data_IF_324062836355
#
_entry.id   IF_324062836355
#
_cell.length_a   1.000
_cell.length_b   1.000
_cell.length_c   1.000
_cell.angle_alpha   90.00
_cell.angle_beta   90.00
_cell.angle_gamma   90.00
#
_symmetry.space_group_name_H-M   'P 1'
#
loop_
_entity.id
_entity.type
_entity.pdbx_description
1 polymer ?
#
# COMPACT_ATOMS: atom_id res chain seq x y z
N UNK A 1 39.29 -52.40 -53.13
CA UNK A 1 39.98 -52.18 -52.11
C UNK A 1 40.45 -50.74 -51.65
N UNK A 2 39.62 -49.62 -51.58
CA UNK A 2 39.49 -48.95 -50.45
C UNK A 2 41.28 -48.62 -49.41
N UNK A 3 40.95 -47.61 -49.03
CA UNK A 3 40.33 -46.54 -48.48
C UNK A 3 40.98 -45.00 -49.40
N UNK A 4 39.96 -44.23 -50.40
CA UNK A 4 39.44 -43.11 -50.11
C UNK A 4 38.70 -42.12 -48.77
N UNK A 5 39.36 -41.08 -48.55
CA UNK A 5 39.64 -39.91 -49.71
C UNK A 5 40.36 -38.63 -48.41
N UNK A 6 41.26 -37.84 -48.69
CA UNK A 6 41.15 -36.64 -49.01
C UNK A 6 40.54 -35.38 -49.13
N UNK A 7 40.20 -33.94 -48.77
CA UNK A 7 41.40 -33.25 -49.70
C UNK A 7 41.71 -32.05 -48.48
N UNK A 8 43.17 -31.57 -48.60
CA UNK A 8 43.13 -29.86 -48.99
C UNK A 8 42.62 -29.11 -47.55
N UNK A 9 44.13 -28.72 -46.86
CA UNK A 9 44.65 -27.15 -46.28
C UNK A 9 44.78 -26.22 -47.68
N UNK A 10 44.38 -24.51 -47.96
CA UNK A 10 44.46 -23.88 -46.24
C UNK A 10 43.93 -22.55 -45.83
N UNK A 11 44.43 -21.98 -44.59
CA UNK A 11 44.80 -20.71 -44.14
C UNK A 11 43.47 -19.70 -43.80
N UNK A 12 42.78 -19.44 -43.11
CA UNK A 12 42.43 -18.38 -42.61
C UNK A 12 41.46 -16.99 -42.77
N UNK A 13 40.74 -16.76 -42.13
CA UNK A 13 39.66 -15.19 -41.85
C UNK A 13 38.87 -15.41 -40.68
N UNK A 14 38.32 -14.29 -40.01
CA UNK A 14 38.28 -14.36 -38.44
C UNK A 14 36.60 -14.22 -37.92
N UNK A 15 36.53 -14.78 -37.20
CA UNK A 15 35.70 -14.39 -35.58
C UNK A 15 34.25 -13.52 -36.30
N UNK A 16 33.49 -14.80 -36.57
CA UNK A 16 31.73 -14.40 -36.51
C UNK A 16 30.71 -15.33 -35.83
N UNK A 17 30.05 -14.95 -34.61
CA UNK A 17 28.86 -15.36 -33.98
C UNK A 17 28.28 -16.18 -34.40
N UNK A 18 28.05 -17.54 -33.47
CA UNK A 18 26.30 -17.70 -33.32
C UNK A 18 26.96 -19.02 -32.47
N UNK A 19 26.16 -19.81 -31.19
CA UNK A 19 24.86 -19.61 -30.68
C UNK A 19 25.41 -19.49 -29.41
N UNK A 20 24.58 -18.47 -28.81
CA UNK A 20 23.40 -18.94 -27.53
C UNK A 20 22.76 -17.36 -27.34
N UNK A 21 21.44 -17.49 -27.75
CA UNK A 21 20.65 -16.38 -27.74
C UNK A 21 20.61 -15.58 -26.31
N UNK A 22 21.33 -14.95 -26.49
CA UNK A 22 20.68 -14.73 -24.43
C UNK A 22 19.05 -14.67 -24.13
N UNK A 23 18.63 -15.12 -23.38
CA UNK A 23 17.22 -15.67 -23.09
C UNK A 23 16.92 -13.96 -22.58
N UNK A 24 15.48 -13.69 -23.63
CA UNK A 24 15.19 -12.72 -23.02
C UNK A 24 14.43 -12.51 -21.42
N UNK A 25 15.36 -12.68 -20.76
CA UNK A 25 14.81 -12.52 -19.06
C UNK A 25 13.93 -11.66 -18.88
N UNK A 26 12.42 -11.96 -18.37
CA UNK A 26 11.22 -10.86 -18.00
C UNK A 26 12.01 -10.55 -16.61
N UNK A 27 11.27 -9.17 -15.95
CA UNK A 27 11.84 -8.30 -15.23
C UNK A 27 11.27 -9.41 -13.77
N UNK A 28 11.68 -10.48 -13.63
CA UNK A 28 11.45 -10.89 -11.98
C UNK A 28 12.83 -11.90 -11.24
N UNK A 29 13.32 -10.73 -10.39
CA UNK A 29 14.35 -11.43 -9.24
C UNK A 29 15.54 -10.35 -8.93
N UNK A 30 16.37 -9.65 -10.17
CA UNK A 30 17.28 -8.46 -9.68
C UNK A 30 17.18 -7.50 -8.69
N UNK A 31 16.05 -7.49 -7.48
CA UNK A 31 15.65 -6.58 -6.29
C UNK A 31 15.82 -7.31 -5.36
N UNK A 32 15.75 -8.72 -5.27
CA UNK A 32 15.95 -9.97 -3.39
C UNK A 32 17.08 -10.69 -3.44
N UNK A 33 18.06 -9.80 -2.50
CA UNK A 33 19.32 -10.87 -2.19
C UNK A 33 18.65 -11.68 -1.08
N UNK A 34 19.35 -12.96 -1.50
CA UNK A 34 19.35 -14.16 -0.21
C UNK A 34 20.07 -14.39 0.64
N UNK A 35 20.12 -14.29 1.65
CA UNK A 35 20.77 -14.45 2.60
C UNK A 35 22.14 -15.57 2.06
N UNK A 36 22.15 -16.37 1.29
CA UNK A 36 23.51 -17.20 0.22
C UNK A 36 24.45 -16.35 -0.18
N UNK A 37 23.33 -15.36 -1.32
CA UNK A 37 24.41 -14.02 -2.10
C UNK A 37 24.81 -13.46 -1.21
N UNK A 38 24.35 -12.52 -0.04
CA UNK A 38 24.73 -12.15 1.14
C UNK A 38 25.84 -12.68 1.70
N UNK A 39 26.01 -14.01 2.09
CA UNK A 39 27.54 -14.30 2.32
C UNK A 39 28.63 -14.42 1.86
N UNK A 40 28.14 -14.95 0.29
CA UNK A 40 28.84 -14.77 -0.92
C UNK A 40 29.45 -13.50 -1.03
N UNK A 41 28.60 -12.63 -0.79
CA UNK A 41 29.13 -11.18 -0.68
C UNK A 41 30.12 -10.66 0.12
N UNK A 42 29.97 -10.85 0.92
CA UNK A 42 30.64 -10.95 2.60
C UNK A 42 31.82 -11.37 2.43
N UNK A 43 32.01 -12.64 1.99
CA UNK A 43 33.11 -13.29 1.96
C UNK A 43 34.00 -12.92 0.28
N UNK A 44 33.51 -13.01 -0.62
CA UNK A 44 34.02 -12.12 -1.45
C UNK A 44 34.71 -10.93 -1.19
N UNK A 45 34.16 -9.90 -0.61
CA UNK A 45 34.68 -8.95 -0.49
C UNK A 45 35.91 -8.83 0.93
N UNK A 46 36.09 -9.78 1.47
CA UNK A 46 37.02 -10.15 2.29
C UNK A 46 38.56 -10.69 1.35
N UNK A 47 38.12 -11.14 0.48
CA UNK A 47 39.52 -11.79 -0.53
C UNK A 47 39.83 -10.57 -1.37
N UNK A 48 38.42 -10.23 -2.10
CA UNK A 48 38.59 -9.38 -3.48
C UNK A 48 38.62 -7.83 -3.02
N UNK A 49 38.56 -7.29 -1.76
CA UNK A 49 38.37 -5.90 -1.22
C UNK A 49 37.13 -5.26 -2.24
N UNK A 50 37.05 -3.92 -3.07
CA UNK A 50 36.63 -2.85 -3.57
C UNK A 50 36.40 -3.61 -5.28
N UNK A 51 37.12 -4.75 -5.47
CA UNK A 51 37.26 -5.21 -6.73
C UNK A 51 35.75 -5.82 -7.38
N UNK A 52 34.50 -4.64 -6.84
CA UNK A 52 32.80 -5.26 -7.92
C UNK A 52 33.23 -5.87 -9.45
N UNK A 53 34.07 -5.70 -9.64
CA UNK A 53 33.72 -6.11 -11.08
C UNK A 53 34.21 -8.19 -10.96
N UNK A 54 35.38 -8.29 -9.95
CA UNK A 54 35.24 -9.62 -10.07
C UNK A 54 34.74 -10.12 -9.22
N UNK A 55 34.34 -10.07 -8.55
CA UNK A 55 33.33 -10.04 -7.16
C UNK A 55 31.90 -10.64 -7.82
N UNK A 56 31.76 -9.83 -9.26
CA UNK A 56 30.63 -10.08 -10.29
C UNK A 56 30.64 -11.10 -10.95
N UNK A 57 32.33 -10.77 -11.50
CA UNK A 57 32.03 -12.11 -12.63
C UNK A 57 32.41 -13.25 -11.88
N UNK A 58 33.51 -13.53 -10.75
CA UNK A 58 33.57 -14.99 -10.16
C UNK A 58 32.92 -15.55 -8.91
N UNK A 59 31.70 -14.50 -8.42
CA UNK A 59 31.48 -14.78 -7.02
C UNK A 59 29.44 -14.83 -7.24
N UNK A 60 29.58 -13.55 -7.96
CA UNK A 60 27.85 -13.35 -8.09
C UNK A 60 27.44 -12.49 -9.28
N UNK A 61 27.64 -13.84 -10.49
CA UNK A 61 27.22 -13.31 -11.91
C UNK A 61 26.20 -13.27 -12.40
N UNK A 62 24.95 -13.22 -11.43
CA UNK A 62 24.06 -12.93 -11.66
C UNK A 62 23.85 -11.68 -10.95
N UNK A 63 24.22 -10.83 -10.46
CA UNK A 63 24.88 -9.12 -10.07
C UNK A 63 25.69 -8.60 -10.54
N UNK A 64 24.84 -7.23 -11.22
CA UNK A 64 25.85 -6.13 -12.20
C UNK A 64 26.93 -5.59 -10.75
N UNK A 65 28.35 -4.72 -11.18
CA UNK A 65 29.25 -4.70 -10.13
C UNK A 65 28.45 -3.54 -8.77
N UNK A 66 27.70 -2.67 -9.58
CA UNK A 66 26.87 -1.63 -9.62
C UNK A 66 25.68 -1.72 -8.24
N UNK A 67 25.14 -2.96 -8.47
CA UNK A 67 24.30 -3.50 -7.60
C UNK A 67 24.89 -4.23 -6.41
N UNK A 68 25.95 -4.66 -6.54
CA UNK A 68 27.06 -5.45 -5.47
C UNK A 68 27.46 -4.33 -4.80
N UNK A 69 28.12 -3.03 -5.10
CA UNK A 69 28.36 -2.29 -4.15
C UNK A 69 27.68 -1.40 -3.46
N UNK A 70 26.44 -1.51 -4.02
CA UNK A 70 25.21 -0.63 -3.44
C UNK A 70 24.41 -1.41 -2.24
N UNK A 71 24.07 -2.29 -2.26
CA UNK A 71 24.36 -3.62 -1.27
C UNK A 71 25.27 -3.83 -0.48
N UNK A 72 26.40 -4.03 -0.77
CA UNK A 72 27.30 -3.62 0.48
C UNK A 72 28.02 -2.63 1.09
N UNK A 73 27.64 -1.23 0.72
CA UNK A 73 27.30 0.10 1.33
C UNK A 73 26.74 -0.01 2.52
N UNK A 74 24.98 -0.37 1.46
CA UNK A 74 23.64 -0.82 2.87
C UNK A 74 24.06 -1.70 4.14
N UNK A 75 24.47 -3.15 3.64
CA UNK A 75 24.87 -3.70 4.88
C UNK A 75 26.33 -3.04 5.49
N UNK A 76 27.11 -2.18 5.32
CA UNK A 76 27.81 -1.45 5.90
C UNK A 76 26.98 -0.41 6.44
N UNK A 77 26.17 0.08 6.43
CA UNK A 77 25.54 1.16 6.89
C UNK A 77 24.70 0.08 7.97
N UNK A 78 24.26 -0.81 8.02
CA UNK A 78 23.15 -1.27 8.88
C UNK A 78 24.52 -1.99 9.99
N UNK A 79 25.58 -2.50 9.74
CA UNK A 79 26.62 -2.72 10.49
C UNK A 79 27.21 -1.51 11.71
N UNK A 80 26.92 -0.95 10.79
CA UNK A 80 27.15 1.10 11.42
C UNK A 80 26.23 1.86 12.57
N UNK A 81 25.03 1.25 12.02
CA UNK A 81 23.89 1.10 12.99
C UNK A 81 24.19 0.70 14.63
N UNK A 82 24.32 1.98 15.47
CA UNK A 82 23.97 1.17 17.20
C UNK A 82 23.07 -0.06 17.07
N UNK A 83 23.37 -1.14 17.70
CA UNK A 83 22.64 -2.43 17.42
C UNK A 83 21.48 -2.52 18.00
N UNK A 84 20.64 -2.81 17.97
CA UNK A 84 19.00 -2.41 18.06
C UNK A 84 18.50 -3.54 19.26
N UNK A 85 19.14 -3.41 20.73
CA UNK A 85 18.51 -3.16 21.97
C UNK A 85 17.74 -1.77 21.75
N UNK A 86 17.91 -0.81 21.53
CA UNK A 86 17.02 0.25 21.21
C UNK A 86 16.34 0.41 20.70
N UNK A 87 15.55 -0.51 19.85
CA UNK A 87 14.15 -0.38 19.10
C UNK A 87 13.04 -0.46 19.56
N UNK A 88 12.89 -1.39 20.78
CA UNK A 88 12.04 -2.12 21.64
C UNK A 88 11.32 -1.08 22.45
N UNK A 89 10.02 -0.66 22.53
CA UNK A 89 10.14 0.52 23.47
C UNK A 89 9.43 0.09 24.79
N UNK A 90 9.50 0.18 26.04
CA UNK A 90 9.44 -0.60 27.28
C UNK A 90 7.82 0.15 27.66
N UNK A 91 7.68 -0.23 28.95
CA UNK A 91 6.40 0.21 29.60
C UNK A 91 6.84 1.54 30.18
N UNK A 92 8.02 1.70 30.39
CA UNK A 92 8.26 2.92 30.89
C UNK A 92 8.61 4.01 30.03
N UNK A 93 9.17 3.75 28.93
CA UNK A 93 8.88 4.36 27.72
C UNK A 93 7.54 4.82 27.48
N UNK A 94 6.23 4.18 27.11
CA UNK A 94 5.40 4.60 27.11
C UNK A 94 4.61 5.37 28.13
N UNK A 95 5.21 5.04 29.47
CA UNK A 95 4.22 5.70 30.58
C UNK A 95 4.80 7.55 30.32
N UNK A 96 6.39 7.41 30.34
CA UNK A 96 7.10 8.53 29.78
C UNK A 96 6.57 9.22 28.74
N UNK A 97 6.24 8.54 27.73
CA UNK A 97 5.96 9.45 26.41
C UNK A 97 4.10 9.63 26.92
N UNK A 98 3.52 9.00 27.36
CA UNK A 98 1.77 9.30 27.76
C UNK A 98 2.07 10.90 28.61
N UNK A 99 2.96 10.74 29.88
CA UNK A 99 3.16 11.98 30.84
C UNK A 99 3.70 13.43 29.74
N UNK A 100 4.82 12.90 28.90
CA UNK A 100 4.79 14.33 28.24
C UNK A 100 3.75 14.30 26.98
N UNK A 101 3.46 13.72 26.59
CA UNK A 101 2.10 14.35 25.57
C UNK A 101 0.75 14.80 26.43
N UNK A 102 0.90 14.13 27.40
CA UNK A 102 -0.21 15.35 28.09
C UNK A 102 0.39 16.52 29.04
N UNK A 103 1.62 16.83 29.60
CA UNK A 103 2.00 18.12 29.82
C UNK A 103 2.45 18.78 28.81
N UNK A 104 3.20 18.42 27.58
CA UNK A 104 3.48 19.70 26.51
C UNK A 104 2.77 19.42 25.43
N UNK A 105 1.50 18.73 25.28
CA UNK A 105 0.55 18.28 24.03
C UNK A 105 0.93 17.40 22.89
N UNK A 106 -0.11 16.91 22.48
CA UNK A 106 0.07 15.70 21.37
C UNK A 106 0.99 16.86 19.77
N UNK A 107 1.93 16.62 19.27
CA UNK A 107 2.10 17.01 18.17
C UNK A 107 3.44 17.77 18.47
N UNK A 108 4.22 17.52 19.56
CA UNK A 108 5.42 18.73 19.68
C UNK A 108 6.70 17.46 20.20
N UNK A 109 6.70 16.84 19.25
CA UNK A 109 7.34 15.69 19.05
C UNK A 109 8.69 16.00 19.36
N UNK A 110 9.07 17.24 18.63
CA UNK A 110 10.86 17.52 19.16
C UNK A 110 11.60 17.83 20.11
N UNK A 111 10.24 18.51 21.27
CA UNK A 111 10.29 18.98 22.28
C UNK A 111 10.85 17.50 23.55
N UNK A 112 9.66 16.71 23.25
CA UNK A 112 9.00 15.50 23.90
C UNK A 112 10.48 14.41 23.79
N UNK A 113 11.00 14.39 22.37
CA UNK A 113 12.44 13.64 21.84
C UNK A 113 13.09 14.15 22.79
N UNK A 114 13.47 15.82 22.71
CA UNK A 114 14.87 16.48 23.44
C UNK A 114 15.07 16.16 24.91
N UNK A 115 13.61 15.83 25.75
CA UNK A 115 13.73 16.30 26.88
C UNK A 115 13.72 14.90 27.53
N UNK A 116 13.01 13.39 26.65
CA UNK A 116 12.87 11.89 27.69
C UNK A 116 13.84 11.02 26.32
N UNK A 117 13.48 11.11 25.36
CA UNK A 117 14.11 10.30 24.31
C UNK A 117 15.06 10.88 23.58
N UNK A 118 16.55 11.13 24.51
CA UNK A 118 17.50 11.36 23.41
C UNK A 118 18.28 10.57 22.40
N UNK A 119 17.51 9.23 22.53
CA UNK A 119 18.09 8.39 22.06
C UNK A 119 17.38 7.79 20.75
N UNK A 120 16.19 8.68 20.89
CA UNK A 120 15.34 8.01 19.44
C UNK A 120 15.09 9.94 18.89
N UNK A 121 14.65 9.30 17.48
CA UNK A 121 14.34 10.69 16.39
C UNK A 121 13.04 11.10 16.71
N UNK A 122 12.47 12.20 16.93
CA UNK A 122 11.14 12.58 17.09
C UNK A 122 10.42 11.98 16.17
N UNK A 123 10.86 11.50 14.91
CA UNK A 123 9.60 10.88 13.75
C UNK A 123 9.38 9.00 14.86
N UNK A 124 10.39 9.19 15.41
CA UNK A 124 9.98 6.99 16.23
C UNK A 124 9.06 7.61 17.49
N UNK A 125 9.29 8.75 18.44
CA UNK A 125 8.90 9.36 19.29
C UNK A 125 6.77 9.34 18.58
N UNK A 126 6.91 9.96 17.76
CA UNK A 126 5.30 9.82 16.71
C UNK A 126 5.23 8.54 16.59
N UNK A 127 5.76 8.05 15.40
CA UNK A 127 4.89 6.76 15.55
C UNK A 127 4.71 5.67 16.50
N UNK A 128 5.53 5.61 17.85
CA UNK A 128 5.32 5.44 18.80
C UNK A 128 3.87 5.83 19.38
N UNK A 129 3.73 7.21 19.54
CA UNK A 129 2.15 7.39 20.19
C UNK A 129 1.12 7.30 19.49
N UNK A 130 1.60 7.05 18.01
CA UNK A 130 0.03 6.80 16.93
C UNK A 130 0.08 5.18 17.41
N UNK A 131 0.59 4.58 17.69
CA UNK A 131 1.07 2.55 18.23
C UNK A 131 -0.16 2.80 19.63
N UNK A 132 0.48 3.53 20.96
CA UNK A 132 -0.09 4.08 21.87
C UNK A 132 -1.49 4.70 22.05
N UNK A 133 -1.99 5.77 21.23
CA UNK A 133 -3.08 6.34 20.99
C UNK A 133 -4.17 5.23 20.91
N UNK A 134 -3.52 3.84 19.73
CA UNK A 134 -4.63 3.01 19.51
C UNK A 134 -5.04 1.84 20.76
N UNK A 135 -3.75 1.83 21.75
CA UNK A 135 -4.03 0.65 22.09
C UNK A 135 -4.12 1.13 23.47
N UNK A 136 -3.83 2.33 24.44
CA UNK A 136 -3.94 2.45 25.82
C UNK A 136 -5.61 3.03 26.28
N UNK A 137 -6.32 3.35 25.34
CA UNK A 137 -7.52 3.71 25.49
C UNK A 137 -8.72 2.77 25.07
N UNK A 138 -7.84 1.79 24.12
CA UNK A 138 -8.90 1.02 23.51
C UNK A 138 -9.92 1.24 22.18
N UNK A 139 -10.57 0.32 21.62
CA UNK A 139 -11.96 1.30 20.69
C UNK A 139 -12.67 1.66 21.71
N UNK A 140 -13.88 2.43 21.41
CA UNK A 140 -14.91 3.21 21.89
C UNK A 140 -15.68 1.70 21.86
N UNK A 141 -16.73 1.46 22.89
CA UNK A 141 -17.03 0.59 22.91
C UNK A 141 -18.96 0.99 22.37
N UNK A 142 -19.65 0.57 22.07
CA UNK A 142 -21.19 1.26 22.27
C UNK A 142 -21.45 1.86 23.65
N UNK A 143 -21.24 1.44 24.79
CA UNK A 143 -21.70 2.18 26.32
C UNK A 143 -20.85 2.96 26.18
N UNK A 144 -19.52 3.10 26.05
CA UNK A 144 -18.86 4.39 25.89
C UNK A 144 -19.68 5.32 25.37
N UNK A 145 -19.63 5.16 24.00
CA UNK A 145 -20.58 6.30 23.06
C UNK A 145 -21.32 6.90 23.57
N UNK A 146 -22.85 5.91 24.31
CA UNK A 146 -24.03 6.55 24.87
C UNK A 146 -23.42 7.22 26.01
N UNK A 147 -22.48 6.51 26.67
CA UNK A 147 -21.57 7.72 27.67
C UNK A 147 -21.08 8.84 27.68
N UNK A 148 -20.22 8.81 26.17
CA UNK A 148 -20.20 10.09 25.74
C UNK A 148 -21.16 11.60 25.50
N UNK A 149 -22.31 10.50 24.54
CA UNK A 149 -23.61 11.35 24.31
C UNK A 149 -24.28 12.48 25.46
N UNK A 150 -24.39 11.14 26.06
CA UNK A 150 -25.02 11.65 27.54
C UNK A 150 -24.05 12.67 28.52
N UNK A 151 -22.89 12.60 28.97
CA UNK A 151 -21.92 14.12 29.19
C UNK A 151 -22.06 14.47 28.44
N UNK A 152 -22.03 15.21 26.92
CA UNK A 152 -21.72 16.14 26.16
C UNK A 152 -22.99 16.81 26.26
N UNK A 153 -24.21 16.29 26.39
CA UNK A 153 -25.76 16.76 26.66
C UNK A 153 -25.46 17.34 28.20
N UNK A 154 -25.12 16.85 29.12
CA UNK A 154 -24.80 17.40 30.63
C UNK A 154 -23.85 18.14 30.43
N UNK A 155 -22.87 18.33 29.88
CA UNK A 155 -21.59 18.98 30.30
C UNK A 155 -21.68 20.58 29.06
N UNK A 156 -22.67 20.68 28.50
CA UNK A 156 -22.45 21.22 27.00
C UNK A 156 -21.86 21.60 26.15
N UNK A 157 -21.17 20.36 25.72
CA UNK A 157 -19.82 19.82 24.80
C UNK A 157 -18.57 20.48 25.37
N UNK A 158 -18.49 20.42 26.79
CA UNK A 158 -17.31 21.31 27.76
C UNK A 158 -16.33 19.74 27.28
N UNK A 159 -15.34 19.28 26.42
CA UNK A 159 -14.97 18.17 25.84
C UNK A 159 -13.75 18.00 27.21
N UNK A 160 -13.06 19.12 28.14
CA UNK A 160 -11.71 19.58 29.31
C UNK A 160 -12.88 18.34 30.28
N UNK A 161 -13.57 18.87 31.05
CA UNK A 161 -14.44 17.64 31.37
C UNK A 161 -14.58 16.68 31.04
N UNK A 162 -15.57 16.44 29.57
CA UNK A 162 -15.28 15.40 29.59
C UNK A 162 -14.20 14.43 29.59
N UNK A 163 -12.97 14.50 28.88
CA UNK A 163 -11.80 14.35 29.34
C UNK A 163 -11.48 13.59 30.55
N UNK A 164 -11.44 14.47 31.17
CA UNK A 164 -11.49 14.04 32.96
C UNK A 164 -12.17 12.58 33.64
N UNK A 165 -13.22 13.02 33.06
CA UNK A 165 -14.60 12.23 33.42
C UNK A 165 -14.13 10.67 32.75
N UNK A 166 -14.03 10.29 31.54
CA UNK A 166 -13.97 9.33 30.67
C UNK A 166 -12.23 9.16 30.72
N UNK A 167 -11.62 9.49 31.31
CA UNK A 167 -10.34 9.36 31.46
C UNK A 167 -9.21 9.15 30.06
N UNK A 168 -9.90 9.84 28.81
CA UNK A 168 -9.75 9.89 27.70
C UNK A 168 -9.51 11.30 26.99
N UNK A 169 -8.07 11.20 26.20
CA UNK A 169 -7.75 12.94 25.57
C UNK A 169 -8.37 13.55 25.18
N UNK A 170 -8.98 14.66 25.24
CA UNK A 170 -10.05 15.64 24.69
C UNK A 170 -10.10 15.90 23.46
N UNK A 171 -9.50 15.46 22.48
CA UNK A 171 -9.01 15.99 21.47
C UNK A 171 -9.74 14.38 20.55
N UNK A 172 -9.89 12.98 21.50
CA UNK A 172 -10.30 11.58 21.58
C UNK A 172 -11.80 11.92 21.44
N UNK A 173 -12.26 12.17 22.61
CA UNK A 173 -13.42 12.99 22.62
C UNK A 173 -14.41 13.83 21.23
N UNK A 174 -13.93 14.64 21.22
CA UNK A 174 -14.18 15.91 20.23
C UNK A 174 -14.26 15.05 19.00
N UNK A 175 -13.17 14.41 18.61
CA UNK A 175 -13.43 13.07 17.05
C UNK A 175 -14.27 12.51 17.02
N UNK A 176 -14.51 11.71 18.50
CA UNK A 176 -15.49 10.73 18.36
C UNK A 176 -16.84 11.25 18.49
N UNK A 177 -16.95 12.16 19.23
CA UNK A 177 -18.22 12.97 19.29
C UNK A 177 -18.53 13.24 18.37
N UNK A 178 -17.95 14.45 17.22
CA UNK A 178 -18.44 14.93 15.99
C UNK A 178 -19.04 13.37 15.18
N UNK A 179 -17.68 12.53 14.87
CA UNK A 179 -18.50 10.96 14.42
C UNK A 179 -19.58 10.38 14.78
N UNK A 180 -20.00 10.74 15.89
CA UNK A 180 -21.35 10.10 16.99
C UNK A 180 -22.60 11.23 15.91
N UNK A 181 -22.08 12.23 15.93
CA UNK A 181 -23.28 13.66 15.14
C UNK A 181 -23.51 13.49 13.77
N UNK A 182 -22.20 12.71 13.07
CA UNK A 182 -22.81 12.81 11.80
C UNK A 182 -23.72 11.48 11.38
N UNK A 183 -24.95 11.97 11.13
CA UNK A 183 -25.50 10.76 10.24
C UNK A 183 -25.16 9.96 9.54
N UNK A 184 -25.66 8.33 10.08
CA UNK A 184 -25.01 7.58 9.37
C UNK A 184 -25.94 7.26 8.18
N UNK A 185 -25.57 6.52 7.33
CA UNK A 185 -26.29 6.56 6.19
C UNK A 185 -26.85 5.29 6.03
N UNK A 186 -28.42 6.12 5.37
CA UNK A 186 -29.81 4.84 5.65
C UNK A 186 -29.65 3.76 4.31
N UNK A 187 -30.52 2.73 4.23
CA UNK A 187 -30.21 2.09 2.92
C UNK A 187 -31.07 2.79 1.99
N UNK A 188 -32.22 3.69 2.44
CA UNK A 188 -32.97 4.23 1.27
C UNK A 188 -31.69 5.42 0.49
N UNK A 189 -31.05 6.28 1.52
CA UNK A 189 -29.69 7.17 0.71
C UNK A 189 -28.73 6.16 0.12
N UNK A 190 -28.55 5.37 0.50
CA UNK A 190 -27.31 4.48 -0.18
C UNK A 190 -28.04 3.67 -1.59
N UNK A 191 -29.51 3.68 -1.59
CA UNK A 191 -30.10 3.06 -2.73
C UNK A 191 -30.24 4.45 -3.63
N UNK A 192 -30.64 5.28 -3.44
CA UNK A 192 -31.02 6.44 -4.01
C UNK A 192 -29.83 7.16 -4.43
N UNK A 193 -28.54 7.12 -3.87
CA UNK A 193 -27.62 7.43 -4.53
C UNK A 193 -26.63 6.56 -5.52
N UNK A 194 -27.25 5.16 -5.40
CA UNK A 194 -26.91 4.17 -6.64
C UNK A 194 -27.40 4.52 -7.42
N UNK A 195 -28.75 4.75 -7.48
CA UNK A 195 -29.84 4.52 -8.74
C UNK A 195 -29.45 6.39 -9.27
N UNK A 196 -28.93 7.30 -8.35
CA UNK A 196 -28.34 8.55 -9.49
C UNK A 196 -27.36 8.59 -9.60
N UNK A 197 -26.37 7.31 -9.31
CA UNK A 197 -24.69 6.87 -10.21
C UNK A 197 -25.01 6.62 -11.42
N UNK A 198 -25.81 5.46 -11.38
CA UNK A 198 -26.90 4.80 -12.59
C UNK A 198 -27.14 5.87 -13.52
N UNK A 199 -27.78 6.80 -13.19
CA UNK A 199 -28.61 8.15 -14.48
C UNK A 199 -27.44 9.13 -14.82
N UNK A 200 -26.80 9.89 -13.61
CA UNK A 200 -25.86 10.64 -13.90
C UNK A 200 -24.39 11.13 -13.96
N UNK A 201 -24.10 9.63 -13.60
CA UNK A 201 -22.49 8.45 -13.61
C UNK A 201 -21.73 9.27 -12.10
N UNK A 202 -20.69 9.96 -12.06
CA UNK A 202 -20.06 10.85 -11.19
C UNK A 202 -20.29 12.69 -11.15
N UNK A 203 -21.24 13.00 -11.88
CA UNK A 203 -21.72 14.24 -11.55
C UNK A 203 -22.12 14.54 -9.99
N UNK A 204 -21.06 14.80 -9.31
CA UNK A 204 -21.15 14.80 -7.62
C UNK A 204 -22.02 16.09 -7.57
N UNK A 205 -22.00 17.53 -8.04
CA UNK A 205 -22.65 18.67 -7.65
C UNK A 205 -24.03 18.26 -8.08
N UNK A 206 -24.42 17.82 -9.38
CA UNK A 206 -25.71 17.21 -9.22
C UNK A 206 -26.50 16.16 -7.98
N UNK A 207 -25.50 15.32 -7.92
CA UNK A 207 -25.72 14.53 -7.25
C UNK A 207 -26.15 15.09 -5.42
N UNK A 208 -25.03 15.87 -5.19
CA UNK A 208 -25.24 16.60 -3.99
C UNK A 208 -26.80 17.75 -4.18
N UNK A 209 -26.93 18.20 -5.02
CA UNK A 209 -28.36 19.25 -4.97
C UNK A 209 -29.88 17.88 -4.78
N UNK A 210 -29.46 16.61 -5.32
CA UNK A 210 -30.63 15.74 -5.42
C UNK A 210 -30.41 14.66 -3.56
N UNK A 211 -29.56 15.00 -2.60
CA UNK A 211 -28.87 14.20 -1.75
C UNK A 211 -28.58 15.44 -0.06
N UNK A 212 -30.27 15.77 0.20
CA UNK A 212 -30.21 16.73 0.83
C UNK A 212 -29.66 16.17 2.32
N UNK A 213 -29.04 17.04 2.83
CA UNK A 213 -28.27 16.66 4.37
C UNK A 213 -27.36 15.69 3.83
N UNK A 214 -27.08 15.82 3.07
CA UNK A 214 -25.41 15.61 2.84
C UNK A 214 -24.90 15.97 1.34
N UNK A 215 -23.51 16.36 1.92
CA UNK A 215 -22.29 17.29 1.24
C UNK A 215 -21.53 16.52 -0.15
N UNK A 216 -20.98 16.77 -0.90
CA UNK A 216 -20.50 16.25 -2.37
C UNK A 216 -19.48 15.46 -1.86
N UNK A 217 -18.76 15.72 -0.62
CA UNK A 217 -17.72 14.69 0.11
C UNK A 217 -18.19 13.81 0.47
N UNK A 218 -19.11 13.86 1.27
CA UNK A 218 -19.82 12.58 1.53
C UNK A 218 -19.90 11.75 1.11
N UNK A 219 -20.70 12.26 0.07
CA UNK A 219 -21.42 11.46 -1.34
C UNK A 219 -20.44 10.70 -2.08
N UNK A 220 -19.25 11.45 -2.45
CA UNK A 220 -18.06 10.41 -3.01
C UNK A 220 -17.78 9.85 -1.99
N UNK A 221 -17.30 10.02 -0.97
CA UNK A 221 -16.58 8.84 -0.27
C UNK A 221 -17.39 7.74 -0.15
N UNK A 222 -18.53 7.40 -0.14
CA UNK A 222 -19.54 6.46 0.16
C UNK A 222 -19.57 6.10 -1.17
N UNK A 223 -19.80 6.58 -2.16
CA UNK A 223 -19.72 5.96 -3.20
C UNK A 223 -18.19 5.38 -4.00
N UNK A 224 -16.91 6.19 -3.07
CA UNK A 224 -15.86 4.82 -3.71
C UNK A 224 -15.36 4.06 -2.91
N UNK A 225 -16.52 3.96 -1.73
CA UNK A 225 -15.98 3.08 -0.83
C UNK A 225 -16.64 2.00 -0.28
N UNK A 226 -18.26 2.04 -0.97
CA UNK A 226 -19.25 0.92 -0.52
C UNK A 226 -19.66 0.37 -1.89
N UNK A 227 -19.15 -0.86 -2.15
CA UNK A 227 -19.14 -1.43 -3.65
C UNK A 227 -20.53 -1.97 -3.80
N UNK A 228 -22.00 -2.04 -2.69
CA UNK A 228 -22.71 -1.91 -2.81
C UNK A 228 -23.50 -0.60 -3.22
N UNK A 229 -23.11 0.72 -3.02
CA UNK A 229 -23.65 1.87 -3.67
C UNK A 229 -22.82 1.69 -4.97
N UNK A 230 -21.66 1.66 -5.47
CA UNK A 230 -21.14 1.54 -6.55
C UNK A 230 -20.47 0.29 -7.22
N UNK A 231 -21.12 -0.53 -7.76
CA UNK A 231 -20.40 -1.96 -8.19
C UNK A 231 -19.05 -1.61 -8.70
N UNK A 232 -18.94 -0.14 -9.50
CA UNK A 232 -17.75 -0.10 -10.24
C UNK A 232 -16.61 -0.27 -9.85
N UNK A 233 -16.76 0.10 -8.25
CA UNK A 233 -15.12 -0.06 -7.73
C UNK A 233 -14.93 -1.26 -7.25
N UNK A 234 -15.55 -2.44 -7.20
CA UNK A 234 -15.18 -3.54 -7.14
C UNK A 234 -13.67 -4.10 -7.18
N UNK A 235 -12.74 -4.40 -6.75
CA UNK A 235 -11.15 -4.70 -6.79
C UNK A 235 -10.98 -6.21 -6.59
N UNK A 236 -11.98 -7.23 -6.06
CA UNK A 236 -12.08 -8.19 -5.87
C UNK A 236 -11.25 -9.15 -7.22
N UNK A 237 -11.03 -10.14 -6.99
CA UNK A 237 -11.13 -11.16 -8.45
C UNK A 237 -11.93 -11.65 -9.31
N UNK A 238 -11.89 -11.47 -10.46
CA UNK A 238 -12.86 -11.55 -11.42
C UNK A 238 -13.60 -12.89 -10.92
N UNK A 239 -14.73 -13.05 -10.81
CA UNK A 239 -16.11 -14.27 -10.54
C UNK A 239 -15.76 -15.15 -12.25
N UNK A 240 -16.52 -16.13 -12.05
CA UNK A 240 -16.69 -16.84 -13.57
C UNK A 240 -18.15 -16.10 -13.99
N UNK A 241 -18.59 -16.06 -13.21
CA UNK A 241 -20.10 -15.11 -13.51
C UNK A 241 -19.80 -13.92 -14.43
N UNK A 242 -18.73 -13.34 -13.67
CA UNK A 242 -18.59 -11.77 -13.96
C UNK A 242 -18.10 -11.76 -15.76
N UNK A 243 -16.87 -13.38 -15.86
CA UNK A 243 -16.15 -13.44 -16.82
C UNK A 243 -16.94 -13.54 -18.40
N UNK A 244 -18.16 -14.28 -17.80
CA UNK A 244 -18.79 -14.98 -18.89
C UNK A 244 -19.54 -13.42 -19.41
N UNK A 245 -20.48 -12.68 -18.19
CA UNK A 245 -20.97 -11.48 -18.66
C UNK A 245 -19.86 -10.86 -19.63
N UNK A 246 -19.00 -10.62 -19.37
CA UNK A 246 -18.18 -9.80 -20.04
C UNK A 246 -17.96 -10.12 -21.57
N UNK A 247 -17.58 -12.15 -21.79
CA UNK A 247 -18.04 -12.35 -22.62
C UNK A 247 -18.86 -12.01 -23.85
N UNK A 248 -19.88 -11.74 -22.77
CA UNK A 248 -21.53 -11.97 -23.43
C UNK A 248 -21.45 -10.20 -23.93
N UNK A 249 -21.32 -9.76 -22.87
CA UNK A 249 -21.29 -7.77 -23.34
C UNK A 249 -20.56 -7.48 -24.56
N UNK A 250 -19.33 -8.24 -24.36
CA UNK A 250 -18.41 -8.08 -25.96
C UNK A 250 -18.78 -8.26 -27.30
N UNK A 251 -19.28 -9.63 -27.29
CA UNK A 251 -20.22 -10.38 -28.41
C UNK A 251 -21.43 -9.40 -28.64
N UNK A 252 -21.98 -8.89 -27.63
CA UNK A 252 -23.55 -7.82 -28.27
C UNK A 252 -22.99 -6.30 -28.65
N UNK A 253 -21.89 -5.77 -27.96
CA UNK A 253 -21.31 -4.52 -27.94
C UNK A 253 -20.39 -4.01 -28.75
N UNK A 254 -19.30 -4.82 -28.87
CA UNK A 254 -18.07 -5.03 -29.18
C UNK A 254 -17.33 -4.48 -28.40
N UNK A 255 -16.59 -2.97 -29.02
CA UNK A 255 -15.66 -2.73 -27.48
C UNK A 255 -16.14 -1.09 -27.35
N UNK A 256 -17.77 -1.20 -27.22
CA UNK A 256 -18.53 -0.34 -26.45
C UNK A 256 -18.70 -0.39 -24.82
N UNK A 257 -17.45 -0.60 -23.64
CA UNK A 257 -17.06 -0.48 -22.85
C UNK A 257 -17.66 -0.42 -21.72
N UNK A 258 -18.83 0.67 -21.89
CA UNK A 258 -19.61 1.60 -21.44
C UNK A 258 -20.72 0.38 -21.29
N UNK A 259 -21.34 0.31 -22.58
CA UNK A 259 -22.62 -1.07 -22.50
C UNK A 259 -22.18 -2.24 -22.14
N UNK A 260 -20.54 -2.64 -22.19
CA UNK A 260 -20.31 -3.75 -21.64
C UNK A 260 -20.27 -4.00 -20.28
N UNK A 261 -20.23 -2.63 -19.59
CA UNK A 261 -19.78 -2.89 -17.97
C UNK A 261 -21.03 -2.94 -17.48
N UNK A 262 -22.25 -2.27 -18.16
CA UNK A 262 -23.46 -2.42 -17.50
C UNK A 262 -24.31 -3.83 -18.27
N UNK A 263 -23.75 -4.55 -18.79
CA UNK A 263 -24.52 -5.87 -18.85
C UNK A 263 -23.68 -6.53 -17.43
N UNK A 264 -22.21 -6.08 -17.12
CA UNK A 264 -21.22 -6.96 -16.22
C UNK A 264 -21.99 -6.79 -14.72
N UNK A 265 -22.64 -4.90 -14.66
CA UNK A 265 -23.54 -4.44 -13.95
C UNK A 265 -22.35 -4.54 -12.52
N UNK A 266 -21.12 -4.97 -12.02
CA UNK A 266 -20.46 -5.40 -11.05
C UNK A 266 -18.98 -4.50 -11.58
N UNK A 267 -18.71 -4.29 -12.74
CA UNK A 267 -17.14 -3.68 -12.56
C UNK A 267 -17.22 -2.50 -13.51
N UNK A 268 -16.57 -1.11 -13.41
CA UNK A 268 -16.05 -0.26 -14.25
C UNK A 268 -15.91 -0.23 -15.83
N UNK A 269 -16.07 0.40 -16.84
CA UNK A 269 -15.95 -0.14 -18.32
C UNK A 269 -14.41 -0.20 -18.57
N UNK A 270 -13.05 0.65 -17.41
CA UNK A 270 -12.35 0.74 -17.58
C UNK A 270 -11.66 -0.91 -17.10
N UNK A 271 -12.60 -1.04 -16.13
CA UNK A 271 -11.98 -2.63 -15.68
C UNK A 271 -12.43 -3.77 -16.47
N UNK A 272 -13.69 -3.90 -16.90
CA UNK A 272 -13.90 -5.02 -18.20
C UNK A 272 -12.85 -4.75 -19.34
N UNK A 273 -12.74 -3.80 -19.88
CA UNK A 273 -11.96 -2.98 -21.22
C UNK A 273 -9.91 -3.78 -20.58
N UNK A 274 -10.02 -3.79 -19.37
CA UNK A 274 -8.36 -3.58 -18.85
C UNK A 274 -8.79 -5.59 -18.93
N UNK A 275 -9.16 -6.14 -18.25
CA UNK A 275 -9.89 -7.53 -18.17
C UNK A 275 -9.50 -8.57 -19.33
N UNK A 276 -10.17 -7.93 -20.13
CA UNK A 276 -10.48 -8.19 -21.67
C UNK A 276 -9.29 -8.18 -22.40
N UNK A 277 -8.70 -7.26 -22.32
CA UNK A 277 -6.76 -6.69 -22.91
C UNK A 277 -6.17 -7.86 -22.50
N UNK A 278 -6.14 -7.89 -21.28
CA UNK A 278 -5.52 -9.31 -20.76
C UNK A 278 -5.53 -10.51 -20.77
N UNK A 279 -7.14 -10.97 -21.07
CA UNK A 279 -7.24 -12.11 -21.38
C UNK A 279 -7.19 -12.37 -23.04
N UNK A 280 -7.18 -11.59 -23.70
CA UNK A 280 -6.78 -11.41 -25.02
C UNK A 280 -5.17 -11.04 -25.60
N UNK A 281 -4.55 -11.29 -24.15
CA UNK A 281 -3.25 -11.57 -24.36
C UNK A 281 -2.15 -10.05 -24.89
N UNK A 282 -3.23 -9.07 -25.32
CA UNK A 282 -2.96 -7.71 -26.05
C UNK A 282 -2.14 -6.38 -24.57
N UNK A 283 -2.32 -7.11 -23.64
CA UNK A 283 -2.00 -6.14 -22.20
C UNK A 283 -0.68 -6.94 -21.18
N UNK A 284 0.21 -6.51 -21.34
CA UNK A 284 1.34 -7.14 -19.85
C UNK A 284 1.03 -6.86 -19.56
N UNK A 285 0.65 -7.07 -17.84
CA UNK A 285 0.02 -6.75 -16.58
C UNK A 285 1.42 -5.48 -16.31
N UNK A 286 0.73 -4.03 -15.76
CA UNK A 286 1.39 -3.28 -15.56
C UNK A 286 0.59 -3.51 -14.10
N UNK A 287 1.43 -3.89 -12.71
CA UNK A 287 1.23 -3.78 -11.50
C UNK A 287 1.06 -2.69 -11.23
N UNK A 288 -0.12 -2.10 -10.97
CA UNK A 288 -0.99 -1.19 -9.25
C UNK A 288 -1.00 -2.30 -8.42
N UNK A 289 -0.15 -2.63 -7.50
CA UNK A 289 -0.37 -2.66 -6.26
C UNK A 289 -0.78 -1.41 -5.34
N UNK A 290 -1.50 -1.67 -4.51
CA UNK A 290 -1.77 -0.71 -3.48
C UNK A 290 -0.61 -1.01 -2.43
N UNK A 291 -0.56 0.17 -1.57
CA UNK A 291 0.17 0.71 -0.72
C UNK A 291 -0.53 1.99 -0.14
N UNK A 292 -1.52 2.38 0.93
CA UNK A 292 -1.87 1.23 1.95
C UNK A 292 -3.09 1.74 2.45
#
# INVERSE_FOLDING_TARGET
MESYKIPGLPKIIPVIKHILKKPKIGSIKYNRWTPQEITTLLTAYKEYGKNWNIISQQCLPTRPPSTIRRKYIHLEKIKARPTSEHNTWTTEDDETLRMATHKYGVGKWSEIRKKFFSDRSSAQVQERWKVLSKTKFGRWSPEEDKRLQELAKQYKEDYRVISEILKRPVHSIYVRYKRLQTPKWTIEELDKLRDLLKEYGKDWERIEQMMPGRNGWEIKKVADTLVCVNPFINKRMWSKTEKELIKKGVEMHGNNWVRVSQVVGTRSHRQCQRYWQIEQGKEKTGKMTNDN
#
